data_IF_050387588586
#
_entry.id   IF_050387588586
#
_cell.length_a   1.000
_cell.length_b   1.000
_cell.length_c   1.000
_cell.angle_alpha   90.00
_cell.angle_beta   90.00
_cell.angle_gamma   90.00
#
_symmetry.space_group_name_H-M   'P 1'
#
loop_
_entity.id
_entity.type
_entity.pdbx_description
1 polymer ?
#
# COMPACT_ATOMS: atom_id res chain seq x y z
N UNK A 1 -37.80 27.47 19.62
CA UNK A 1 -38.57 26.63 18.38
C UNK A 1 -38.33 27.92 17.22
N UNK A 2 -37.34 28.63 17.18
CA UNK A 2 -36.47 29.62 16.50
C UNK A 2 -35.29 28.75 15.09
N UNK A 3 -34.67 27.72 15.59
CA UNK A 3 -33.69 26.72 14.60
C UNK A 3 -34.47 25.96 13.73
N UNK A 4 -35.87 25.26 13.91
CA UNK A 4 -36.24 24.68 13.28
C UNK A 4 -36.75 25.32 11.78
N UNK A 5 -36.78 26.92 11.65
CA UNK A 5 -37.35 27.71 10.40
C UNK A 5 -35.95 27.97 9.70
N UNK A 6 -34.84 28.00 10.61
CA UNK A 6 -33.61 27.68 9.77
C UNK A 6 -33.25 27.02 9.02
N UNK A 7 -33.32 25.52 9.33
CA UNK A 7 -33.08 24.34 8.74
C UNK A 7 -34.12 24.34 7.90
N UNK A 8 -35.09 24.54 7.70
CA UNK A 8 -36.61 24.07 6.51
C UNK A 8 -35.90 24.80 5.27
N UNK A 9 -35.85 26.55 5.64
CA UNK A 9 -35.24 27.70 4.44
C UNK A 9 -33.68 27.22 4.02
N UNK A 10 -33.00 26.60 4.49
CA UNK A 10 -31.80 25.90 3.90
C UNK A 10 -31.95 24.66 3.42
N UNK A 11 -32.89 24.08 3.73
CA UNK A 11 -33.36 22.80 2.77
C UNK A 11 -34.16 23.06 1.68
N UNK A 12 -35.20 24.19 1.20
CA UNK A 12 -35.73 24.43 0.71
C UNK A 12 -34.66 25.14 -0.63
N UNK A 13 -33.51 26.15 0.02
CA UNK A 13 -32.81 27.13 -0.84
C UNK A 13 -31.88 25.57 -1.46
N UNK A 14 -31.56 24.64 -0.90
CA UNK A 14 -30.88 23.52 -1.82
C UNK A 14 -31.79 22.95 -2.72
N UNK A 15 -32.90 22.50 -2.51
CA UNK A 15 -33.67 22.08 -3.21
C UNK A 15 -33.75 22.90 -4.49
N UNK A 16 -33.99 24.39 -4.18
CA UNK A 16 -34.10 25.20 -5.49
C UNK A 16 -32.83 25.56 -6.51
N UNK A 17 -31.73 24.77 -6.04
CA UNK A 17 -30.15 25.47 -6.61
C UNK A 17 -29.95 23.69 -6.97
N UNK A 18 -30.58 22.53 -7.34
CA UNK A 18 -30.41 21.46 -7.85
C UNK A 18 -31.46 21.19 -9.05
N UNK A 19 -32.05 22.46 -9.37
CA UNK A 19 -32.99 21.96 -11.01
C UNK A 19 -32.39 22.82 -12.21
N UNK A 20 -31.21 23.09 -11.99
CA UNK A 20 -30.54 24.13 -13.24
C UNK A 20 -28.55 23.08 -13.66
N UNK A 21 -28.94 22.43 -13.95
CA UNK A 21 -27.45 22.28 -14.75
C UNK A 21 -27.92 20.62 -15.48
N UNK A 22 -27.86 21.03 -17.40
CA UNK A 22 -28.17 20.22 -17.82
C UNK A 22 -26.97 20.30 -18.82
N UNK A 23 -25.76 19.91 -18.44
CA UNK A 23 -24.81 19.24 -18.71
C UNK A 23 -23.39 18.11 -19.03
N UNK A 24 -23.86 17.52 -19.98
CA UNK A 24 -22.90 16.40 -20.69
C UNK A 24 -21.37 16.97 -20.79
N UNK A 25 -20.76 15.81 -20.16
CA UNK A 25 -19.14 15.83 -20.33
C UNK A 25 -18.65 14.39 -19.44
N UNK A 26 -17.62 14.14 -20.56
CA UNK A 26 -16.75 12.83 -20.65
C UNK A 26 -16.04 12.72 -19.14
N UNK A 27 -15.41 11.50 -19.41
CA UNK A 27 -14.41 11.11 -18.25
C UNK A 27 -13.12 11.75 -18.17
N UNK A 28 -12.64 12.91 -17.35
CA UNK A 28 -11.33 13.18 -17.49
C UNK A 28 -11.67 14.30 -16.30
N UNK A 29 -11.56 13.94 -14.75
CA UNK A 29 -11.28 14.72 -13.64
C UNK A 29 -11.08 14.11 -12.13
N UNK A 30 -10.28 13.57 -11.58
CA UNK A 30 -10.01 12.74 -10.54
C UNK A 30 -8.78 13.32 -9.83
N UNK A 31 -8.91 15.08 -9.79
CA UNK A 31 -7.82 15.63 -8.53
C UNK A 31 -8.44 16.86 -8.49
N UNK A 32 -7.93 17.02 -7.13
CA UNK A 32 -8.06 18.18 -6.19
C UNK A 32 -9.34 18.37 -5.57
N UNK A 33 -8.79 18.11 -3.94
CA UNK A 33 -9.07 18.96 -2.97
C UNK A 33 -8.94 18.52 -1.85
N UNK A 34 -8.14 19.18 -1.08
CA UNK A 34 -8.49 19.21 0.21
C UNK A 34 -7.42 20.07 1.00
N UNK A 35 -8.29 21.33 1.70
CA UNK A 35 -7.78 21.85 3.18
C UNK A 35 -8.76 23.03 4.22
N UNK A 36 -8.74 22.31 5.10
CA UNK A 36 -8.59 23.51 6.17
C UNK A 36 -8.78 22.71 7.58
N UNK A 37 -8.03 23.22 8.76
CA UNK A 37 -6.99 23.34 9.71
C UNK A 37 -8.08 23.35 10.92
N UNK A 38 -7.31 22.67 12.50
CA UNK A 38 -7.10 24.10 13.54
C UNK A 38 -6.67 23.31 14.54
N UNK A 39 -6.00 23.54 14.90
CA UNK A 39 -4.70 23.64 16.57
C UNK A 39 -5.71 23.60 17.75
N UNK A 40 -5.01 23.05 18.61
CA UNK A 40 -5.17 23.40 20.41
C UNK A 40 -4.26 23.08 21.04
N UNK A 41 -3.65 23.38 21.96
CA UNK A 41 -2.27 22.97 22.64
C UNK A 41 -2.86 22.17 24.41
N UNK A 42 -2.10 21.70 25.09
CA UNK A 42 -2.24 21.28 26.38
C UNK A 42 -1.20 20.60 26.76
N UNK A 43 -0.46 21.08 27.82
CA UNK A 43 0.67 20.27 28.74
C UNK A 43 -0.22 19.81 29.99
N UNK A 44 0.67 18.73 30.59
CA UNK A 44 0.75 17.91 31.84
C UNK A 44 1.51 17.10 32.61
N UNK A 45 2.01 17.45 33.24
CA UNK A 45 3.40 16.37 34.09
C UNK A 45 2.74 15.72 35.41
N UNK A 46 3.51 15.05 36.05
CA UNK A 46 3.87 14.22 37.31
C UNK A 46 3.46 12.75 36.94
N UNK A 47 4.72 11.99 37.61
CA UNK A 47 5.22 12.20 39.07
C UNK A 47 4.25 11.03 39.60
N UNK A 48 5.60 10.10 40.23
CA UNK A 48 5.60 9.27 41.00
C UNK A 48 6.06 7.78 41.49
N UNK A 49 7.18 7.81 42.01
CA UNK A 49 8.02 7.01 42.46
C UNK A 49 7.30 5.55 43.30
N UNK A 50 7.65 4.41 43.58
CA UNK A 50 7.01 3.14 44.18
C UNK A 50 7.62 1.85 44.35
N UNK A 51 9.01 1.74 45.18
CA UNK A 51 9.94 0.54 44.87
C UNK A 51 9.33 -1.43 45.06
N UNK A 52 9.37 -2.03 44.35
CA UNK A 52 9.88 -3.29 45.05
C UNK A 52 11.41 -3.83 44.65
N UNK A 53 11.81 -4.52 45.72
CA UNK A 53 13.39 -4.77 45.48
C UNK A 53 13.09 -6.50 45.09
N UNK A 54 12.89 -7.03 44.46
CA UNK A 54 13.24 -8.40 43.40
C UNK A 54 13.38 -8.12 42.35
N UNK A 55 13.66 -7.19 41.63
CA UNK A 55 13.49 -6.25 40.25
C UNK A 55 14.73 -6.03 39.74
N UNK A 56 15.58 -6.10 40.62
CA UNK A 56 17.29 -4.95 40.37
C UNK A 56 17.39 -6.05 39.09
N UNK A 57 17.93 -7.41 38.87
CA UNK A 57 18.31 -7.85 37.61
C UNK A 57 17.62 -7.39 36.17
N UNK A 58 16.26 -7.31 36.32
CA UNK A 58 15.54 -7.11 34.98
C UNK A 58 15.67 -6.16 34.99
N UNK A 59 15.71 -5.17 35.56
CA UNK A 59 16.05 -3.50 35.56
C UNK A 59 17.43 -3.35 35.16
N UNK A 60 18.68 -3.91 35.20
CA UNK A 60 19.40 -3.61 34.91
C UNK A 60 19.96 -3.98 33.10
N UNK A 61 19.13 -5.42 32.81
CA UNK A 61 18.91 -5.80 31.97
C UNK A 61 18.53 -4.85 30.48
N UNK A 62 17.10 -4.88 31.37
CA UNK A 62 16.42 -3.36 30.28
C UNK A 62 17.03 -2.23 30.41
N UNK A 63 17.66 -1.73 31.42
CA UNK A 63 18.67 -0.56 31.41
C UNK A 63 19.69 -0.58 30.36
N UNK A 64 20.47 -1.89 29.84
CA UNK A 64 21.53 -1.79 29.17
C UNK A 64 20.73 -2.28 27.74
N UNK A 65 19.81 -3.20 27.72
CA UNK A 65 18.93 -2.74 26.29
C UNK A 65 18.74 -1.70 25.90
N UNK A 66 18.05 -1.11 26.49
CA UNK A 66 17.59 0.45 26.38
C UNK A 66 18.77 1.36 26.14
N UNK A 67 19.78 1.29 26.60
CA UNK A 67 21.32 1.98 26.52
C UNK A 67 21.20 1.31 24.89
N UNK A 68 21.65 0.30 24.87
CA UNK A 68 22.00 -0.56 23.37
C UNK A 68 21.15 0.29 22.15
N UNK A 69 19.93 0.37 22.71
CA UNK A 69 18.58 0.45 21.71
C UNK A 69 19.06 2.38 21.38
N UNK A 70 19.06 3.18 22.45
CA UNK A 70 19.32 4.39 22.25
C UNK A 70 20.93 4.83 21.41
N UNK A 71 21.47 3.65 21.66
CA UNK A 71 23.22 3.84 20.98
C UNK A 71 22.77 3.79 19.50
N UNK A 72 21.97 2.84 18.65
CA UNK A 72 21.64 2.24 18.01
C UNK A 72 21.13 3.21 17.06
N UNK A 73 19.81 3.61 17.51
CA UNK A 73 19.20 4.69 16.76
C UNK A 73 19.94 5.69 16.53
N UNK A 74 20.67 6.35 17.52
CA UNK A 74 21.85 7.46 17.49
C UNK A 74 22.79 7.40 16.50
N UNK A 75 23.50 5.65 15.82
CA UNK A 75 23.68 5.52 15.33
C UNK A 75 23.28 5.21 13.50
N UNK A 76 22.29 5.14 13.51
CA UNK A 76 21.48 4.96 12.02
C UNK A 76 20.94 6.45 11.80
N UNK A 77 20.41 7.51 12.92
CA UNK A 77 20.40 8.70 12.32
C UNK A 77 22.11 9.38 12.25
N UNK A 78 23.02 8.42 12.95
CA UNK A 78 24.36 10.03 12.30
C UNK A 78 24.87 9.05 10.48
N UNK A 79 24.38 8.16 9.87
CA UNK A 79 24.24 7.53 8.64
C UNK A 79 23.39 8.79 7.66
N UNK A 80 22.55 9.50 8.17
CA UNK A 80 21.80 10.15 7.54
C UNK A 80 22.01 11.45 7.41
N UNK A 81 22.89 12.35 8.52
CA UNK A 81 23.36 13.52 8.14
C UNK A 81 25.37 13.78 7.84
N UNK A 82 25.75 14.66 6.52
CA UNK A 82 26.75 14.87 6.27
C UNK A 82 27.63 14.61 6.97
N UNK A 83 29.00 13.96 6.68
CA UNK A 83 30.03 13.62 7.76
C UNK A 83 30.87 14.21 8.37
N UNK A 84 31.07 15.93 8.49
CA UNK A 84 31.88 16.66 8.63
C UNK A 84 31.60 17.31 10.00
N UNK A 85 32.56 16.52 10.92
CA UNK A 85 32.84 16.83 12.51
C UNK A 85 34.07 15.91 13.28
N UNK A 86 35.27 16.72 12.88
CA UNK A 86 36.10 16.63 13.26
C UNK A 86 35.94 16.36 15.17
N UNK A 87 35.84 14.74 15.59
CA UNK A 87 35.56 14.21 16.71
C UNK A 87 37.10 13.82 16.94
N UNK A 88 37.93 14.07 17.89
CA UNK A 88 39.44 13.46 17.81
C UNK A 88 39.18 12.03 18.74
N UNK A 89 40.65 11.50 17.75
CA UNK A 89 40.98 10.16 17.92
C UNK A 89 40.98 9.95 19.99
N UNK A 90 40.76 9.12 20.55
CA UNK A 90 40.91 8.11 22.00
C UNK A 90 40.14 7.12 22.16
N UNK A 91 39.72 6.08 21.41
CA UNK A 91 38.90 5.37 21.45
C UNK A 91 39.94 4.28 20.32
N UNK A 92 40.26 3.68 20.86
CA UNK A 92 41.23 2.28 19.74
C UNK A 92 41.11 1.09 20.12
N UNK A 93 39.87 1.31 20.85
CA UNK A 93 39.76 -0.62 21.91
C UNK A 93 37.98 -0.42 21.63
N UNK A 94 37.18 0.28 20.76
CA UNK A 94 35.70 0.49 20.49
C UNK A 94 35.54 -0.60 19.14
N UNK A 95 35.08 -2.04 19.90
CA UNK A 95 34.54 -2.94 18.64
C UNK A 95 34.61 -3.07 17.93
N UNK A 96 34.82 -3.94 16.83
CA UNK A 96 34.13 -4.52 15.14
C UNK A 96 32.73 -4.28 15.90
N UNK A 97 31.82 -3.19 15.65
CA UNK A 97 30.49 -2.85 15.72
C UNK A 97 30.60 -3.84 14.49
N UNK A 98 29.11 -4.93 15.29
CA UNK A 98 28.30 -6.15 14.23
C UNK A 98 28.06 -4.95 13.19
N UNK A 99 28.18 -5.57 12.03
CA UNK A 99 27.45 -4.93 10.76
C UNK A 99 25.89 -4.70 10.72
N UNK A 100 25.86 -4.01 10.30
CA UNK A 100 24.87 -3.74 10.43
C UNK A 100 24.02 -4.44 9.28
N UNK A 101 22.91 -5.41 9.15
CA UNK A 101 22.69 -6.72 8.30
C UNK A 101 21.56 -5.72 7.53
N UNK A 102 21.92 -6.00 6.07
CA UNK A 102 21.23 -4.86 5.14
C UNK A 102 20.45 -6.00 3.55
N UNK A 103 19.57 -5.76 3.84
CA UNK A 103 18.57 -6.64 3.11
C UNK A 103 17.59 -5.56 1.96
N UNK A 104 17.90 -6.68 0.86
CA UNK A 104 17.02 -5.51 -0.48
C UNK A 104 16.10 -6.44 -1.19
N UNK A 105 14.86 -5.81 -0.91
CA UNK A 105 13.60 -6.63 -1.47
C UNK A 105 13.25 -5.41 -2.47
N UNK A 106 12.47 -6.16 -2.99
CA UNK A 106 11.17 -5.45 -4.10
C UNK A 106 9.97 -5.10 -3.90
N UNK A 107 9.73 -3.80 -4.39
CA UNK A 107 8.13 -3.38 -3.67
C UNK A 107 7.35 -4.45 -4.44
N UNK A 108 6.29 -4.77 -3.81
CA UNK A 108 5.23 -5.90 -3.77
C UNK A 108 5.29 -7.11 -3.95
N UNK A 109 6.15 -7.66 -3.88
CA UNK A 109 7.07 -9.04 -4.06
C UNK A 109 6.96 -9.76 -2.67
N UNK A 110 6.94 -10.77 -2.32
CA UNK A 110 7.40 -11.29 -1.18
C UNK A 110 9.22 -11.94 -0.91
N UNK A 111 9.36 -10.64 0.10
CA UNK A 111 11.06 -10.55 0.65
C UNK A 111 10.54 -11.46 2.13
N UNK A 112 11.33 -12.63 1.76
CA UNK A 112 12.36 -13.32 2.87
C UNK A 112 13.67 -13.21 3.83
N UNK A 113 13.71 -12.79 4.78
CA UNK A 113 15.30 -12.65 5.44
C UNK A 113 15.48 -14.22 6.07
N UNK A 114 16.38 -14.51 5.78
CA UNK A 114 16.80 -16.01 6.06
C UNK A 114 17.72 -15.74 7.90
N UNK A 115 17.77 -16.67 7.95
CA UNK A 115 18.60 -16.91 9.07
C UNK A 115 20.07 -16.75 9.34
N UNK A 116 20.73 -16.76 7.90
CA UNK A 116 21.77 -16.45 7.32
C UNK A 116 22.76 -15.03 8.01
N UNK A 117 21.74 -14.13 7.96
CA UNK A 117 21.59 -12.84 8.63
C UNK A 117 22.36 -12.95 10.14
N UNK A 118 21.66 -14.15 10.37
CA UNK A 118 21.79 -14.41 12.14
C UNK A 118 22.34 -15.39 12.94
N UNK A 119 23.01 -15.36 14.05
CA UNK A 119 23.06 -16.70 14.58
C UNK A 119 22.00 -17.82 14.67
N UNK A 120 21.66 -18.58 13.94
CA UNK A 120 20.61 -19.66 14.34
C UNK A 120 20.14 -19.62 15.67
N UNK A 121 21.38 -20.42 16.31
CA UNK A 121 21.12 -20.83 18.12
C UNK A 121 21.03 -19.26 18.27
N UNK A 122 20.47 -18.39 18.16
CA UNK A 122 19.51 -17.43 18.56
C UNK A 122 18.25 -17.52 18.70
N UNK A 123 17.42 -17.86 17.22
CA UNK A 123 16.09 -17.99 16.95
C UNK A 123 15.69 -19.38 17.29
N UNK A 124 16.41 -20.68 17.91
CA UNK A 124 15.79 -21.75 17.78
C UNK A 124 15.19 -21.34 19.41
N UNK A 125 13.64 -21.92 19.34
CA UNK A 125 12.87 -21.98 21.02
C UNK A 125 12.89 -20.51 21.19
N UNK A 126 12.40 -19.60 19.92
CA UNK A 126 12.30 -18.36 20.60
C UNK A 126 11.12 -17.64 20.32
N UNK A 127 10.98 -16.38 20.77
CA UNK A 127 9.54 -16.01 20.17
C UNK A 127 10.39 -14.53 19.85
N UNK A 128 9.77 -14.30 18.73
CA UNK A 128 9.94 -12.94 17.49
C UNK A 128 9.16 -11.63 17.57
N UNK A 129 9.91 -10.37 17.87
CA UNK A 129 9.25 -9.42 17.71
C UNK A 129 9.45 -8.32 17.09
N UNK A 130 9.10 -7.61 16.37
CA UNK A 130 9.62 -6.58 15.61
C UNK A 130 9.11 -5.03 15.34
N UNK A 131 9.45 -4.29 15.57
CA UNK A 131 9.99 -2.70 15.64
C UNK A 131 10.44 -2.00 14.90
N UNK A 132 9.25 -1.18 14.07
CA UNK A 132 9.83 -0.53 12.76
C UNK A 132 10.49 0.97 13.90
N UNK A 133 11.66 1.13 13.20
CA UNK A 133 12.18 2.56 13.37
C UNK A 133 11.88 3.97 12.90
N UNK A 134 11.59 4.93 12.98
CA UNK A 134 11.34 6.26 12.32
C UNK A 134 9.72 6.07 11.64
N UNK A 135 9.06 6.14 12.52
CA UNK A 135 7.71 5.56 11.68
C UNK A 135 7.70 4.62 9.85
N UNK A 136 8.88 3.41 10.07
CA UNK A 136 8.93 2.93 8.80
C UNK A 136 7.55 2.01 9.33
N UNK A 137 6.64 2.06 8.10
CA UNK A 137 5.82 0.86 8.24
C UNK A 137 6.15 -0.70 8.41
N UNK A 138 5.44 -1.18 8.92
CA UNK A 138 5.91 -2.69 9.68
C UNK A 138 4.64 -3.54 8.65
N UNK A 139 5.40 -4.49 7.92
CA UNK A 139 5.10 -5.17 6.52
C UNK A 139 5.60 -6.55 6.92
N UNK A 140 6.33 -6.99 7.55
CA UNK A 140 6.93 -8.19 8.25
C UNK A 140 6.31 -8.85 9.13
N UNK A 141 5.88 -10.11 9.01
CA UNK A 141 5.94 -10.98 9.86
C UNK A 141 6.50 -12.45 10.11
N UNK A 142 6.20 -13.25 11.23
CA UNK A 142 6.95 -14.23 11.38
C UNK A 142 6.49 -15.71 10.48
N UNK A 143 7.37 -16.37 9.84
CA UNK A 143 6.71 -17.62 9.17
C UNK A 143 7.03 -18.72 9.88
N UNK A 144 6.32 -19.84 9.75
CA UNK A 144 7.03 -21.05 10.51
C UNK A 144 8.47 -21.10 9.57
N UNK A 145 8.98 -21.98 10.80
CA UNK A 145 10.96 -22.29 11.21
C UNK A 145 11.47 -20.94 11.75
N UNK A 146 10.90 -19.67 12.31
CA UNK A 146 11.53 -18.61 12.63
C UNK A 146 12.02 -18.18 10.82
N UNK A 147 11.52 -18.39 9.93
CA UNK A 147 11.89 -17.48 8.60
C UNK A 147 11.26 -16.14 8.83
N UNK A 148 11.45 -14.55 8.25
CA UNK A 148 10.77 -13.81 8.49
C UNK A 148 10.04 -13.71 7.06
N UNK A 149 8.82 -12.99 6.64
CA UNK A 149 8.59 -12.78 5.24
C UNK A 149 7.80 -11.80 5.36
N UNK A 150 7.43 -10.80 4.45
CA UNK A 150 6.81 -9.69 3.96
C UNK A 150 6.35 -9.57 2.79
N UNK A 151 5.62 -8.54 2.55
CA UNK A 151 5.54 -8.00 1.29
C UNK A 151 5.38 -6.10 1.13
N UNK A 152 6.51 -5.85 0.89
CA UNK A 152 6.91 -4.08 1.10
C UNK A 152 6.13 -3.52 0.02
N UNK A 153 5.21 -2.70 0.51
CA UNK A 153 3.98 -1.58 -0.64
C UNK A 153 4.56 -0.39 -0.94
N UNK A 154 6.13 -0.12 -0.72
CA UNK A 154 6.69 1.12 -0.61
C UNK A 154 7.68 0.94 -1.04
N UNK A 155 8.55 1.97 -2.03
CA UNK A 155 10.02 2.00 -1.85
C UNK A 155 10.80 2.99 -1.09
N UNK A 156 12.17 2.65 -0.56
CA UNK A 156 12.35 3.56 0.08
C UNK A 156 13.51 2.69 1.01
N UNK A 157 13.99 2.86 2.25
CA UNK A 157 14.94 2.46 3.22
C UNK A 157 14.08 2.49 4.22
N UNK A 158 14.37 1.07 4.79
CA UNK A 158 13.39 1.16 6.33
C UNK A 158 14.37 0.69 7.35
N UNK A 159 13.68 1.07 8.52
CA UNK A 159 15.07 0.54 9.61
C UNK A 159 14.03 -0.23 11.06
N UNK A 160 14.97 -1.58 11.33
CA UNK A 160 14.04 -2.00 11.76
C UNK A 160 14.80 -2.70 13.25
N UNK A 161 14.11 -3.18 14.25
CA UNK A 161 14.87 -4.14 15.03
C UNK A 161 13.84 -5.06 15.46
N UNK A 162 14.58 -6.29 15.28
CA UNK A 162 13.84 -7.90 15.68
C UNK A 162 14.56 -7.99 17.06
N UNK A 163 13.88 -8.45 17.88
CA UNK A 163 13.47 -8.85 19.46
C UNK A 163 13.45 -10.20 19.48
N UNK A 164 14.29 -10.95 20.10
CA UNK A 164 14.65 -12.13 20.00
C UNK A 164 14.48 -12.61 21.76
N UNK A 165 13.43 -13.54 21.95
CA UNK A 165 12.84 -13.70 23.30
C UNK A 165 13.27 -15.19 24.01
N UNK A 166 14.07 -15.94 24.57
CA UNK A 166 14.56 -16.63 25.06
C UNK A 166 13.04 -17.18 25.77
N UNK A 167 12.73 -18.74 25.91
CA UNK A 167 12.12 -19.54 27.25
C UNK A 167 12.70 -19.36 28.18
N UNK A 168 14.52 -19.19 28.42
CA UNK A 168 14.76 -19.11 29.69
C UNK A 168 15.03 -17.62 30.57
N UNK A 169 14.23 -16.52 29.28
CA UNK A 169 14.22 -15.02 29.48
C UNK A 169 15.27 -14.47 29.01
N UNK A 170 16.11 -14.83 28.53
CA UNK A 170 17.05 -14.32 28.08
C UNK A 170 16.23 -13.36 26.39
N UNK A 171 16.98 -12.26 26.63
CA UNK A 171 16.53 -11.60 25.31
C UNK A 171 17.74 -10.90 24.36
N UNK A 172 17.62 -10.38 23.42
CA UNK A 172 18.45 -10.09 22.50
C UNK A 172 17.23 -9.17 21.35
N UNK A 173 17.94 -8.29 21.11
CA UNK A 173 18.10 -7.06 19.68
C UNK A 173 19.08 -7.10 18.45
N UNK A 174 18.52 -7.53 17.86
CA UNK A 174 19.27 -6.65 16.45
C UNK A 174 18.95 -5.93 15.09
N UNK A 175 19.24 -5.04 15.56
CA UNK A 175 19.02 -3.97 14.37
C UNK A 175 18.99 -4.55 12.80
N UNK A 176 18.42 -4.34 11.81
CA UNK A 176 18.68 -4.33 10.25
C UNK A 176 18.06 -3.42 9.55
N UNK A 177 18.60 -3.16 8.73
CA UNK A 177 18.16 -2.36 7.71
C UNK A 177 17.84 -3.30 6.12
N UNK A 178 16.32 -2.41 5.42
CA UNK A 178 15.56 -3.14 4.40
C UNK A 178 15.56 -2.00 3.55
N UNK A 179 16.16 -2.02 2.54
CA UNK A 179 16.71 -1.56 1.43
C UNK A 179 15.20 -1.91 0.38
N UNK A 180 14.18 -1.68 0.03
CA UNK A 180 13.41 -1.56 -1.53
C UNK A 180 13.32 -1.34 -2.12
N UNK A 181 13.64 -1.86 -3.54
CA UNK A 181 13.43 -1.19 -4.87
C UNK A 181 12.45 -1.29 -5.74
N UNK A 182 11.92 0.19 -7.11
CA UNK A 182 10.75 -0.08 -7.02
C UNK A 182 10.96 -1.97 -8.44
N UNK A 183 10.12 -1.95 -8.55
CA UNK A 183 9.47 -3.66 -9.76
C UNK A 183 9.40 -2.53 -11.54
N UNK A 184 10.44 -3.12 -12.46
CA UNK A 184 9.59 -2.45 -14.18
C UNK A 184 8.47 -2.74 -13.68
N UNK A 185 7.79 -0.97 -14.51
CA UNK A 185 6.48 -1.09 -14.96
C UNK A 185 6.04 -2.61 -16.08
N UNK A 186 5.00 -2.80 -15.53
CA UNK A 186 4.87 -4.57 -16.24
C UNK A 186 3.70 -3.54 -17.18
N UNK A 187 3.79 -4.54 -18.55
CA UNK A 187 3.06 -4.66 -19.50
C UNK A 187 1.47 -5.16 -19.37
N UNK A 188 1.66 -5.91 -17.99
CA UNK A 188 0.01 -6.87 -17.85
C UNK A 188 -0.55 -6.45 -16.58
N UNK A 189 -1.69 -6.58 -16.35
CA UNK A 189 -1.61 -6.43 -14.97
C UNK A 189 -3.38 -7.59 -14.89
N UNK A 190 -3.34 -8.39 -13.40
CA UNK A 190 -4.38 -9.61 -13.56
C UNK A 190 -5.49 -8.17 -12.54
N UNK A 191 -6.18 -8.62 -12.13
CA UNK A 191 -7.09 -7.74 -11.08
C UNK A 191 -8.45 -8.88 -10.77
N UNK A 192 -8.39 -8.59 -9.48
CA UNK A 192 -9.36 -9.54 -8.69
C UNK A 192 -9.75 -8.91 -7.83
N UNK A 193 -11.31 -8.91 -7.55
CA UNK A 193 -12.15 -8.37 -6.75
C UNK A 193 -12.80 -9.87 -5.95
N UNK A 194 -12.64 -9.15 -4.90
CA UNK A 194 -13.17 -9.82 -3.30
C UNK A 194 -13.97 -9.56 -2.85
N UNK A 195 -14.81 -10.39 -2.27
CA UNK A 195 -15.89 -9.77 -1.20
C UNK A 195 -15.07 -9.81 0.63
N UNK A 196 -14.34 -10.50 0.19
CA UNK A 196 -13.87 -11.20 1.83
C UNK A 196 -12.25 -11.49 1.36
N UNK A 197 -11.14 -11.08 1.95
CA UNK A 197 -10.80 -10.46 2.86
C UNK A 197 -10.74 -8.84 2.55
N UNK A 198 -11.46 -7.70 3.43
CA UNK A 198 -11.44 -6.46 2.59
C UNK A 198 -10.05 -5.32 2.99
N UNK A 199 -10.10 -4.67 2.14
CA UNK A 199 -8.83 -3.87 2.45
C UNK A 199 -7.91 -3.75 3.66
N UNK A 200 -8.85 -3.57 4.67
CA UNK A 200 -8.45 -3.01 6.28
C UNK A 200 -7.81 -4.71 6.80
N UNK A 201 -8.06 -5.23 6.41
CA UNK A 201 -7.30 -7.06 6.92
C UNK A 201 -6.54 -7.22 6.20
N UNK A 202 -5.98 -6.80 4.74
CA UNK A 202 -4.80 -6.54 4.22
C UNK A 202 -4.14 -5.55 4.73
N UNK A 203 -4.37 -4.41 5.33
CA UNK A 203 -3.21 -3.34 5.86
C UNK A 203 -3.21 -3.45 7.43
N UNK A 204 -4.24 -4.02 8.49
CA UNK A 204 -3.81 -4.54 9.44
C UNK A 204 -3.11 -6.40 9.88
N UNK A 205 -3.67 -7.03 8.73
CA UNK A 205 -2.62 -8.26 8.75
C UNK A 205 -1.63 -8.47 7.94
N UNK A 206 -0.36 -8.21 8.11
CA UNK A 206 0.75 -8.03 6.74
C UNK A 206 0.54 -9.52 6.18
N UNK A 207 0.55 -10.49 6.96
CA UNK A 207 0.14 -12.05 6.77
C UNK A 207 -0.43 -12.58 5.46
N UNK A 208 -1.53 -11.54 5.43
CA UNK A 208 -2.53 -11.75 4.45
C UNK A 208 -2.48 -11.63 2.82
N UNK A 209 -1.21 -10.79 2.74
CA UNK A 209 -0.81 -10.03 1.52
C UNK A 209 0.14 -11.01 0.79
N UNK A 210 1.25 -12.14 1.88
CA UNK A 210 1.95 -12.95 1.50
C UNK A 210 1.55 -13.72 1.66
N UNK A 211 0.48 -14.47 2.05
CA UNK A 211 -0.82 -15.79 1.56
C UNK A 211 -1.51 -15.69 0.28
N UNK A 212 -1.88 -14.29 0.10
CA UNK A 212 -2.50 -14.24 -1.29
C UNK A 212 -1.77 -14.29 -2.00
N UNK A 213 -0.80 -14.23 -1.82
CA UNK A 213 0.84 -13.91 -3.25
C UNK A 213 0.87 -15.61 -3.18
N UNK A 214 0.85 -16.23 -2.65
CA UNK A 214 1.37 -17.50 -2.16
C UNK A 214 -0.04 -18.61 -2.60
N UNK A 215 -1.22 -18.27 -2.10
CA UNK A 215 -2.25 -19.07 -2.67
C UNK A 215 -2.50 -19.01 -4.29
N UNK A 216 -2.45 -17.36 -5.03
CA UNK A 216 -2.61 -17.19 -5.99
C UNK A 216 -1.80 -18.02 -7.00
N UNK A 217 -0.08 -18.18 -7.02
CA UNK A 217 0.72 -18.53 -7.47
C UNK A 217 0.03 -19.83 -6.86
N UNK A 218 -0.05 -20.71 -6.26
CA UNK A 218 -0.47 -22.01 -6.44
C UNK A 218 -1.63 -22.29 -7.22
N UNK A 219 -2.60 -21.69 -7.15
CA UNK A 219 -3.70 -21.68 -8.01
C UNK A 219 -3.49 -21.50 -9.53
N UNK A 220 -2.43 -20.86 -9.56
CA UNK A 220 -1.75 -20.82 -11.04
C UNK A 220 -1.39 -21.63 -11.61
N UNK A 221 -0.44 -22.34 -10.46
CA UNK A 221 1.07 -23.22 -10.93
C UNK A 221 2.06 -22.29 -11.57
N UNK A 222 2.16 -21.58 -10.29
CA UNK A 222 3.82 -20.39 -10.60
C UNK A 222 4.26 -20.22 -9.38
N UNK A 223 5.33 -19.75 -9.72
CA UNK A 223 6.28 -19.57 -8.27
C UNK A 223 5.71 -18.22 -7.80
N UNK A 224 5.56 -18.26 -6.41
CA UNK A 224 4.96 -16.82 -6.20
C UNK A 224 6.14 -16.16 -5.76
N UNK A 225 7.44 -16.37 -5.80
CA UNK A 225 8.85 -15.09 -6.06
C UNK A 225 8.34 -14.40 -7.80
N UNK A 226 7.73 -15.06 -8.29
CA UNK A 226 7.56 -14.22 -9.91
C UNK A 226 6.13 -13.57 -9.77
N UNK A 227 5.33 -13.34 -8.63
CA UNK A 227 4.72 -12.50 -8.37
C UNK A 227 4.61 -11.54 -7.82
N UNK A 228 4.23 -10.23 -8.42
CA UNK A 228 3.74 -8.63 -7.09
C UNK A 228 2.82 -8.39 -7.29
N UNK A 229 2.20 -7.60 -6.07
CA UNK A 229 1.21 -7.15 -5.75
C UNK A 229 1.64 -5.24 -5.61
N UNK A 230 0.95 -4.61 -6.83
CA UNK A 230 1.14 -3.45 -7.00
C UNK A 230 -0.08 -2.63 -6.33
N UNK A 231 -1.19 -3.17 -6.26
CA UNK A 231 -2.21 -2.14 -5.33
C UNK A 231 -3.21 -2.92 -4.44
N UNK A 232 -3.42 -2.74 -3.32
CA UNK A 232 -5.05 -3.09 -2.81
C UNK A 232 -5.38 -2.05 -1.84
N UNK A 233 -6.70 -1.59 -2.95
CA UNK A 233 -7.70 -0.79 -2.48
C UNK A 233 -9.49 -1.03 -2.14
N UNK A 234 -10.25 -0.45 -1.77
CA UNK A 234 -11.38 -0.49 -1.49
C UNK A 234 -11.71 -0.38 -3.27
N UNK A 235 -12.82 -1.05 -3.59
CA UNK A 235 -13.90 -0.73 -4.71
C UNK A 235 -15.06 -1.20 -4.62
N UNK A 236 -15.91 -0.25 -4.27
CA UNK A 236 -17.70 -0.45 -3.75
C UNK A 236 -17.34 -1.16 -2.35
N UNK A 237 -18.01 -2.11 -2.21
CA UNK A 237 -18.36 -3.38 -1.39
C UNK A 237 -17.57 -4.11 -1.40
N UNK A 238 -15.99 -4.08 -2.15
CA UNK A 238 -15.16 -5.38 -2.59
C UNK A 238 -13.69 -4.54 -2.41
N UNK A 239 -12.95 -5.55 -2.34
CA UNK A 239 -12.00 -5.00 -2.41
C UNK A 239 -11.42 -5.42 -4.03
N UNK A 240 -10.02 -4.34 -4.33
CA UNK A 240 -9.75 -4.66 -5.64
C UNK A 240 -8.16 -4.84 -5.39
N UNK A 241 -7.63 -6.31 -5.36
CA UNK A 241 -6.23 -6.72 -5.50
C UNK A 241 -5.40 -6.42 -7.37
N UNK A 242 -4.64 -5.70 -7.73
CA UNK A 242 -4.11 -5.92 -8.54
C UNK A 242 -2.13 -6.26 -8.67
N UNK A 243 -2.27 -7.42 -9.15
CA UNK A 243 -0.89 -8.30 -9.22
C UNK A 243 -0.51 -8.26 -10.79
N UNK A 244 0.90 -8.77 -10.44
CA UNK A 244 1.34 -8.50 -11.99
C UNK A 244 2.52 -10.12 -12.13
N UNK A 245 2.59 -10.51 -13.06
CA UNK A 245 4.06 -11.53 -13.46
C UNK A 245 5.06 -10.63 -13.46
N UNK A 246 6.30 -10.81 -12.53
CA UNK A 246 7.15 -10.25 -12.82
C UNK A 246 8.43 -10.80 -13.76
N UNK A 247 8.79 -11.92 -14.38
CA UNK A 247 9.12 -12.58 -15.30
C UNK A 247 8.67 -12.40 -16.54
N UNK A 248 7.81 -11.85 -16.93
CA UNK A 248 7.41 -11.63 -18.44
C UNK A 248 8.38 -10.08 -18.76
N UNK A 249 8.85 -10.15 -19.36
CA UNK A 249 9.28 -8.87 -20.09
C UNK A 249 8.59 -7.45 -20.25
N UNK A 250 8.68 -6.57 -19.28
CA UNK A 250 8.29 -5.52 -19.96
C UNK A 250 7.74 -4.61 -21.47
N UNK A 251 8.98 -5.29 -22.04
CA UNK A 251 9.06 -4.25 -23.42
C UNK A 251 8.63 -5.11 -24.49
N UNK A 252 8.26 -6.67 -24.31
CA UNK A 252 7.69 -7.10 -25.49
C UNK A 252 6.34 -8.52 -24.81
N UNK A 253 5.06 -7.93 -25.70
CA UNK A 253 4.12 -8.53 -25.17
C UNK A 253 3.91 -10.02 -25.39
N UNK A 254 4.05 -10.91 -24.37
CA UNK A 254 4.33 -12.62 -24.44
C UNK A 254 2.84 -13.19 -24.03
N UNK A 255 1.75 -12.31 -25.35
CA UNK A 255 0.44 -12.98 -25.10
C UNK A 255 -0.07 -14.13 -24.90
N UNK A 256 1.12 -15.02 -25.25
CA UNK A 256 0.72 -16.93 -24.82
C UNK A 256 1.02 -16.66 -23.47
N UNK A 257 1.95 -16.33 -22.64
CA UNK A 257 2.03 -16.73 -21.57
C UNK A 257 0.85 -15.65 -20.41
N UNK A 258 0.74 -14.53 -21.27
CA UNK A 258 -0.52 -14.00 -20.22
C UNK A 258 -1.63 -14.86 -20.41
N UNK A 259 -1.95 -14.98 -21.62
CA UNK A 259 -3.26 -15.80 -21.92
C UNK A 259 -3.28 -17.14 -21.01
N UNK A 260 -2.01 -17.82 -20.86
CA UNK A 260 -2.36 -19.43 -20.16
C UNK A 260 -1.80 -18.73 -18.82
N UNK A 261 -1.98 -17.69 -18.36
CA UNK A 261 -1.90 -17.67 -16.82
C UNK A 261 -3.66 -17.14 -16.80
N UNK A 262 -4.27 -16.29 -18.07
CA UNK A 262 -5.72 -16.05 -17.55
C UNK A 262 -6.20 -17.01 -17.90
N UNK A 263 -6.70 -17.95 -18.61
CA UNK A 263 -7.35 -19.29 -18.64
C UNK A 263 -7.29 -20.12 -17.51
N UNK A 264 -6.09 -19.83 -16.78
CA UNK A 264 -6.15 -20.50 -15.24
C UNK A 264 -7.51 -20.12 -14.50
N UNK A 265 -6.98 -18.78 -14.71
CA UNK A 265 -8.07 -17.67 -13.46
C UNK A 265 -9.65 -17.40 -13.73
N UNK A 266 -9.55 -17.43 -15.40
CA UNK A 266 -10.88 -17.04 -15.60
C UNK A 266 -11.66 -18.45 -16.96
N UNK A 267 -12.53 -18.75 -17.24
CA UNK A 267 -13.04 -19.24 -17.97
C UNK A 267 -13.35 -18.75 -19.18
N UNK A 268 -14.04 -19.47 -20.50
CA UNK A 268 -14.68 -19.47 -21.89
C UNK A 268 -15.60 -17.86 -21.72
N UNK A 269 -16.50 -17.47 -19.85
CA UNK A 269 -17.09 -17.04 -20.28
C UNK A 269 -17.33 -15.64 -19.80
N UNK A 270 -15.90 -15.24 -19.12
CA UNK A 270 -14.91 -14.33 -18.05
C UNK A 270 -15.70 -14.81 -17.09
N UNK A 271 -15.75 -15.28 -16.12
CA UNK A 271 -16.14 -15.51 -15.24
C UNK A 271 -14.90 -16.61 -14.34
N UNK A 272 -14.68 -16.27 -12.89
CA UNK A 272 -13.70 -17.28 -12.61
C UNK A 272 -13.87 -18.28 -12.34
N UNK A 273 -12.55 -18.66 -12.89
CA UNK A 273 -12.85 -20.27 -13.04
C UNK A 273 -13.00 -21.23 -11.82
N UNK A 274 -13.39 -21.81 -11.91
CA UNK A 274 -13.48 -22.99 -10.23
C UNK A 274 -13.13 -23.28 -9.55
N UNK A 275 -12.01 -24.16 -10.76
CA UNK A 275 -10.92 -25.15 -10.45
C UNK A 275 -9.76 -23.62 -9.53
N UNK A 276 -9.89 -22.69 -10.02
CA UNK A 276 -8.60 -21.68 -9.25
C UNK A 276 -9.80 -20.83 -7.87
N UNK A 277 -11.00 -20.75 -8.16
CA UNK A 277 -11.64 -20.07 -6.78
C UNK A 277 -11.72 -21.28 -5.87
N UNK A 278 -11.54 -22.65 -6.02
CA UNK A 278 -11.56 -23.93 -5.22
C UNK A 278 -10.02 -23.83 -4.82
N UNK A 279 -8.47 -23.79 -5.65
CA UNK A 279 -7.43 -23.71 -5.38
C UNK A 279 -6.97 -22.45 -4.47
N UNK A 280 -7.59 -21.19 -4.72
CA UNK A 280 -7.17 -20.19 -3.74
C UNK A 280 -8.23 -20.51 -2.32
N UNK A 281 -9.25 -21.52 -2.21
CA UNK A 281 -9.65 -21.96 -0.85
C UNK A 281 -10.42 -20.93 -0.23
N UNK A 282 -11.08 -20.96 0.74
CA UNK A 282 -12.46 -20.90 1.31
C UNK A 282 -11.97 -19.21 1.90
N UNK A 283 -10.74 -18.79 2.36
CA UNK A 283 -10.41 -17.93 3.04
C UNK A 283 -10.75 -16.43 1.56
N UNK A 284 -10.71 -16.46 0.31
CA UNK A 284 -11.32 -15.74 -0.36
C UNK A 284 -12.42 -16.03 -1.21
N UNK A 285 -13.56 -14.58 -0.80
CA UNK A 285 -14.75 -14.67 -1.67
C UNK A 285 -14.62 -14.07 -2.96
N UNK A 286 -14.22 -14.46 -3.95
CA UNK A 286 -13.79 -14.15 -5.41
C UNK A 286 -14.55 -13.74 -6.27
N UNK A 287 -15.24 -12.46 -6.84
CA UNK A 287 -16.13 -11.65 -7.19
C UNK A 287 -15.91 -12.25 -8.55
N UNK A 288 -14.67 -11.44 -9.16
CA UNK A 288 -14.50 -11.45 -10.36
C UNK A 288 -12.97 -11.09 -11.04
N UNK A 289 -12.47 -11.72 -11.78
CA UNK A 289 -11.00 -11.87 -11.92
C UNK A 289 -11.08 -11.68 -13.65
N UNK A 290 -9.90 -10.07 -13.58
CA UNK A 290 -9.82 -9.68 -15.27
C UNK A 290 -8.59 -9.49 -15.50
N UNK A 291 -7.63 -9.75 -16.81
CA UNK A 291 -6.55 -9.30 -17.10
C UNK A 291 -6.99 -7.75 -17.91
N UNK A 292 -5.69 -6.95 -17.16
CA UNK A 292 -5.89 -5.32 -18.02
C UNK A 292 -4.49 -5.80 -18.71
N UNK A 293 -3.89 -5.17 -19.94
CA UNK A 293 -2.59 -5.06 -20.76
C UNK A 293 -2.21 -3.36 -20.59
N UNK A 294 -1.19 -3.09 -21.04
CA UNK A 294 -0.63 -2.06 -20.33
C UNK A 294 0.55 -1.72 -21.87
N UNK A 295 0.87 -0.77 -22.40
CA UNK A 295 1.69 0.14 -23.27
C UNK A 295 1.93 -1.10 -23.98
N UNK A 296 2.97 -1.62 -24.54
CA UNK A 296 3.01 -2.42 -25.86
C UNK A 296 2.32 -3.64 -25.77
N UNK A 297 1.38 -4.22 -24.96
CA UNK A 297 0.55 -5.35 -24.83
C UNK A 297 -0.56 -4.68 -25.27
N UNK A 298 -0.90 -3.02 -25.14
CA UNK A 298 -2.53 -2.51 -25.74
C UNK A 298 -2.33 -2.38 -27.47
N UNK A 299 -0.93 -2.15 -27.88
CA UNK A 299 -0.62 -1.91 -29.13
C UNK A 299 -1.10 -2.85 -30.05
N UNK A 300 -0.46 -4.08 -29.49
CA UNK A 300 -0.06 -5.11 -30.54
C UNK A 300 -1.65 -6.01 -30.77
N UNK A 301 -2.54 -5.27 -30.34
CA UNK A 301 -3.98 -5.94 -30.63
C UNK A 301 -4.65 -5.02 -31.47
N UNK A 302 -4.08 -4.10 -32.26
CA UNK A 302 -4.73 -3.09 -33.43
C UNK A 302 -4.12 -3.22 -34.09
N UNK A 303 -2.88 -3.59 -34.50
CA UNK A 303 -2.02 -4.23 -35.23
C UNK A 303 -2.78 -5.59 -35.85
N UNK A 304 -3.25 -6.80 -35.55
CA UNK A 304 -3.91 -7.55 -36.23
C UNK A 304 -5.40 -7.19 -36.89
N UNK A 305 -6.19 -6.54 -36.30
CA UNK A 305 -7.26 -6.23 -36.98
C UNK A 305 -7.58 -5.15 -37.82
N UNK A 306 -5.74 -4.31 -38.62
CA UNK A 306 -6.07 -3.91 -39.23
C UNK A 306 -5.68 -4.57 -41.19
N UNK A 307 -5.30 -5.44 -41.25
CA UNK A 307 -5.18 -6.07 -42.08
C UNK A 307 -6.40 -7.31 -42.69
N UNK A 308 -7.10 -6.51 -43.39
CA UNK A 308 -8.28 -7.04 -44.22
C UNK A 308 -8.48 -6.07 -45.61
N UNK A 309 -8.43 -6.81 -46.60
CA UNK A 309 -8.20 -6.14 -47.91
C UNK A 309 -9.71 -5.63 -48.07
N UNK A 310 -9.57 -4.19 -48.51
CA UNK A 310 -10.92 -3.57 -49.47
C UNK A 310 -11.42 -4.11 -50.08
N UNK A 311 -12.12 -5.06 -50.23
CA UNK A 311 -13.37 -4.99 -51.15
C UNK A 311 -14.79 -4.34 -50.93
N UNK A 312 -14.80 -3.17 -51.42
CA UNK A 312 -15.98 -1.87 -51.27
C UNK A 312 -16.76 -2.11 -52.77
N UNK A 313 -17.96 -3.28 -52.41
CA UNK A 313 -19.23 -2.64 -53.16
C UNK A 313 -20.67 -2.25 -52.13
N UNK A 314 -20.73 -1.38 -52.91
CA UNK A 314 -22.78 -1.27 -52.70
C UNK A 314 -22.66 -0.25 -51.04
N UNK A 315 -24.04 0.31 -51.18
CA UNK A 315 -24.84 1.23 -52.07
C UNK A 315 -25.24 1.81 -50.59
N UNK A 316 -25.95 3.04 -50.90
CA UNK A 316 -26.36 4.64 -49.72
C UNK A 316 -28.05 4.04 -50.21
N UNK A 317 -28.14 4.56 -48.19
CA UNK A 317 -30.03 5.15 -48.71
C UNK A 317 -29.69 5.44 -47.26
N UNK A 318 -30.62 6.79 -47.21
CA UNK A 318 -30.37 7.36 -45.86
C UNK A 318 -32.17 7.72 -45.16
N UNK A 319 -32.60 7.95 -44.25
CA UNK A 319 -33.55 8.12 -43.37
C UNK A 319 -33.68 8.42 -42.13
N UNK A 320 -34.21 9.73 -41.63
CA UNK A 320 -34.44 10.30 -40.85
C UNK A 320 -35.49 9.92 -39.52
N UNK A 321 -35.83 11.17 -38.72
CA UNK A 321 -36.61 11.16 -37.58
C UNK A 321 -36.95 10.05 -36.33
N UNK A 322 -37.21 10.44 -35.41
CA UNK A 322 -38.03 11.52 -34.35
C UNK A 322 -37.99 11.18 -32.91
N UNK A 323 -37.80 12.42 -32.10
CA UNK A 323 -37.56 12.21 -30.71
C UNK A 323 -39.12 11.81 -30.64
N UNK A 324 -39.29 11.39 -28.98
CA UNK A 324 -40.89 11.86 -28.33
C UNK A 324 -40.48 11.47 -26.86
N UNK A 325 -40.98 12.89 -26.11
CA UNK A 325 -40.28 12.42 -24.89
C UNK A 325 -41.93 12.46 -24.10
N UNK A 326 -41.85 11.21 -22.81
CA UNK A 326 -43.24 10.61 -22.47
C UNK A 326 -42.98 10.69 -21.16
N UNK A 327 -43.55 11.32 -20.08
CA UNK A 327 -42.64 11.42 -19.25
C UNK A 327 -43.68 10.48 -18.57
N UNK A 328 -43.27 9.09 -18.03
CA UNK A 328 -43.96 8.18 -17.67
C UNK A 328 -43.99 8.00 -15.99
N UNK A 329 -45.34 7.83 -15.47
CA UNK A 329 -45.88 7.96 -14.66
C UNK A 329 -45.30 7.41 -13.32
N UNK A 330 -43.58 6.84 -13.32
CA UNK A 330 -42.96 6.26 -12.55
C UNK A 330 -42.49 7.61 -11.95
N UNK A 331 -42.17 8.67 -12.13
CA UNK A 331 -41.51 9.75 -11.24
C UNK A 331 -42.35 9.84 -10.05
N UNK A 332 -43.65 9.52 -9.52
CA UNK A 332 -44.23 10.16 -8.23
C UNK A 332 -43.79 9.10 -7.55
N UNK A 333 -43.80 7.73 -8.14
CA UNK A 333 -43.07 6.54 -7.00
C UNK A 333 -41.68 6.75 -6.42
N UNK A 334 -41.48 7.08 -6.90
CA UNK A 334 -39.28 7.28 -6.57
C UNK A 334 -39.22 8.10 -5.99
N UNK A 335 -40.08 9.51 -6.04
CA UNK A 335 -39.95 10.59 -5.68
C UNK A 335 -40.66 10.24 -3.87
N UNK A 336 -41.61 9.60 -3.76
CA UNK A 336 -42.22 9.44 -2.63
C UNK A 336 -41.21 8.45 -1.84
N UNK A 337 -41.13 7.26 -1.91
CA UNK A 337 -40.02 6.63 -1.61
C UNK A 337 -38.79 7.26 -1.27
N UNK A 338 -38.29 8.42 -2.07
CA UNK A 338 -36.76 9.31 -1.62
C UNK A 338 -37.04 10.04 -0.40
N UNK A 339 -38.53 11.06 0.02
CA UNK A 339 -38.91 10.99 0.85
C UNK A 339 -38.92 10.53 1.92
N UNK A 340 -39.62 9.11 1.92
CA UNK A 340 -40.11 8.61 3.16
C UNK A 340 -38.40 8.15 3.88
N UNK A 341 -37.47 7.90 3.02
CA UNK A 341 -36.00 7.60 3.54
C UNK A 341 -35.60 9.14 3.86
N UNK A 342 -35.64 9.56 3.71
CA UNK A 342 -34.79 10.87 4.25
C UNK A 342 -35.72 11.43 5.70
N UNK A 343 -37.15 11.11 5.83
CA UNK A 343 -37.79 10.86 6.82
C UNK A 343 -37.34 10.09 8.23
N UNK A 344 -36.90 9.05 7.69
CA UNK A 344 -36.70 8.04 8.16
C UNK A 344 -34.87 8.05 9.28
N UNK A 345 -33.99 8.63 7.77
CA UNK A 345 -32.64 9.02 8.58
C UNK A 345 -33.24 10.13 9.26
N UNK A 346 -33.48 11.33 9.30
CA UNK A 346 -33.35 12.01 10.19
C UNK A 346 -34.60 11.63 11.79
N UNK A 347 -35.13 10.83 11.87
CA UNK A 347 -35.90 10.48 12.68
C UNK A 347 -34.82 9.31 13.82
N UNK A 348 -34.08 8.26 12.71
CA UNK A 348 -33.19 7.73 13.21
C UNK A 348 -31.73 8.59 13.91
N UNK A 349 -31.58 9.66 13.59
CA UNK A 349 -30.41 10.71 13.71
C UNK A 349 -31.08 10.94 15.16
N UNK A 350 -32.07 11.80 15.49
CA UNK A 350 -32.64 12.23 16.74
C UNK A 350 -32.62 11.34 17.58
N UNK A 351 -33.76 10.15 17.16
CA UNK A 351 -33.24 8.89 17.90
C UNK A 351 -31.99 8.56 18.53
N UNK A 352 -31.09 8.68 17.97
CA UNK A 352 -29.04 8.39 18.44
C UNK A 352 -29.01 9.52 19.25
N UNK A 353 -29.06 10.81 18.87
CA UNK A 353 -28.92 11.83 19.63
C UNK A 353 -29.66 11.83 21.34
N UNK A 354 -30.82 11.32 21.16
CA UNK A 354 -31.22 10.94 22.11
C UNK A 354 -30.84 10.17 22.93
N UNK A 355 -31.08 8.69 22.95
CA UNK A 355 -29.67 7.34 22.95
C UNK A 355 -28.36 8.12 23.62
N UNK A 356 -27.86 8.80 22.96
CA UNK A 356 -25.98 9.24 23.42
C UNK A 356 -26.05 10.22 24.43
N UNK A 357 -27.48 10.86 24.83
CA UNK A 357 -28.02 11.91 25.75
C UNK A 357 -28.39 11.19 27.00
N UNK A 358 -28.85 9.73 26.84
CA UNK A 358 -29.89 9.22 27.97
C UNK A 358 -28.71 8.27 28.52
N UNK A 359 -27.33 8.17 27.91
CA UNK A 359 -26.37 7.21 28.52
C UNK A 359 -25.63 7.68 29.66
N UNK A 360 -26.00 6.90 30.23
CA UNK A 360 -24.97 6.89 31.97
C UNK A 360 -23.60 6.88 31.53
N UNK A 361 -22.55 7.66 32.55
CA UNK A 361 -20.99 7.63 32.09
C UNK A 361 -20.24 6.26 31.82
N UNK A 362 -20.21 5.77 30.94
CA UNK A 362 -19.46 4.55 30.77
C UNK A 362 -17.83 5.07 30.72
N UNK A 363 -17.56 4.54 31.87
CA UNK A 363 -16.39 4.34 31.83
C UNK A 363 -14.58 5.05 31.54
N UNK A 364 -14.38 6.27 31.96
CA UNK A 364 -13.42 7.14 31.65
C UNK A 364 -12.01 6.78 31.18
N UNK A 365 -11.69 5.32 31.44
CA UNK A 365 -10.55 4.19 30.74
C UNK A 365 -10.87 4.44 28.72
N UNK A 366 -11.32 4.13 28.47
CA UNK A 366 -11.56 3.93 27.69
C UNK A 366 -11.32 5.04 25.88
N UNK A 367 -11.40 6.15 26.54
CA UNK A 367 -11.56 7.57 25.78
C UNK A 367 -9.81 7.71 25.45
N UNK A 368 -9.25 7.47 26.46
CA UNK A 368 -7.36 7.82 26.59
C UNK A 368 -6.96 7.87 25.67
N UNK A 369 -7.06 6.30 25.15
CA UNK A 369 -6.23 5.81 23.92
C UNK A 369 -6.83 6.27 22.63
N UNK A 370 -7.60 7.03 22.27
CA UNK A 370 -8.02 7.82 21.31
C UNK A 370 -7.38 9.11 20.76
N UNK A 371 -6.68 9.72 21.84
CA UNK A 371 -6.16 10.98 21.94
C UNK A 371 -4.91 11.20 21.43
N UNK A 372 -3.96 9.81 21.19
CA UNK A 372 -2.69 9.37 21.42
C UNK A 372 -2.57 9.01 19.98
N UNK A 373 -3.77 9.04 18.75
CA UNK A 373 -3.22 8.45 17.36
C UNK A 373 -3.52 9.41 16.20
N UNK A 374 -4.29 10.21 16.71
CA UNK A 374 -4.64 11.46 16.06
C UNK A 374 -3.36 12.79 15.86
N UNK A 375 -2.13 12.64 16.24
CA UNK A 375 -0.72 13.67 16.59
C UNK A 375 -0.05 13.02 15.73
N UNK A 376 -0.52 11.68 15.23
CA UNK A 376 0.93 11.32 14.42
C UNK A 376 0.27 10.98 12.77
N UNK A 377 -0.41 11.45 12.05
CA UNK A 377 -0.67 11.56 11.10
C UNK A 377 -1.16 12.30 9.97
N UNK A 378 -0.21 13.65 10.82
CA UNK A 378 -0.18 15.15 9.73
C UNK A 378 0.92 15.16 9.10
N UNK A 379 1.85 14.84 9.05
CA UNK A 379 2.90 15.24 8.74
C UNK A 379 3.65 14.15 7.38
N UNK A 380 2.78 14.05 6.63
CA UNK A 380 4.09 13.38 5.07
C UNK A 380 3.17 14.28 3.98
N UNK A 381 2.72 14.74 3.31
CA UNK A 381 2.10 15.33 2.14
C UNK A 381 2.98 16.93 1.72
N UNK A 382 4.06 16.80 1.58
CA UNK A 382 4.83 17.74 0.70
C UNK A 382 5.77 17.63 -0.61
N UNK A 383 5.89 17.47 -1.52
CA UNK A 383 6.79 17.25 -2.69
C UNK A 383 6.94 18.42 -3.29
N UNK A 384 7.96 19.11 -2.43
CA UNK A 384 8.56 20.62 -3.47
C UNK A 384 9.80 20.87 -3.17
N UNK A 385 10.74 19.48 -4.12
CA UNK A 385 12.08 20.20 -4.60
C UNK A 385 12.52 18.66 -5.69
N UNK A 386 11.89 19.72 -7.06
CA UNK A 386 12.64 18.70 -7.98
C UNK A 386 12.88 19.98 -9.07
N UNK A 387 14.31 20.34 -8.76
CA UNK A 387 15.16 21.45 -10.04
C UNK A 387 16.35 21.36 -9.16
N UNK A 388 17.45 21.36 -9.72
CA UNK A 388 17.49 21.50 -11.66
C UNK A 388 19.06 20.95 -11.93
N UNK A 389 19.69 19.66 -12.87
CA UNK A 389 20.84 19.93 -13.01
C UNK A 389 20.81 19.11 -14.25
N UNK A 390 20.59 19.56 -15.78
CA UNK A 390 20.95 19.94 -17.01
C UNK A 390 21.96 19.96 -17.52
N UNK A 391 23.07 19.86 -17.68
CA UNK A 391 24.07 20.37 -18.81
C UNK A 391 24.91 20.02 -19.46
N UNK A 392 25.09 19.76 -20.29
CA UNK A 392 25.95 18.75 -21.61
C UNK A 392 27.41 18.84 -21.51
N UNK A 393 28.22 18.30 -21.67
CA UNK A 393 29.41 18.05 -21.67
C UNK A 393 29.76 18.12 -23.51
N UNK A 394 30.61 19.45 -23.42
CA UNK A 394 31.20 20.02 -24.75
C UNK A 394 32.32 19.49 -25.04
N UNK A 395 32.62 18.50 -26.70
CA UNK A 395 34.04 18.44 -27.36
C UNK A 395 34.54 19.38 -27.07
N UNK A 396 35.41 19.28 -26.85
CA UNK A 396 37.02 19.88 -27.84
C UNK A 396 37.97 19.10 -28.39
N UNK A 397 38.31 19.05 -29.50
CA UNK A 397 39.21 18.50 -30.63
C UNK A 397 40.85 19.16 -30.46
N UNK A 398 41.73 18.10 -30.62
CA UNK A 398 42.91 18.42 -30.53
C UNK A 398 43.81 16.81 -29.94
N UNK A 399 44.38 15.90 -30.80
CA UNK A 399 45.04 16.22 -31.88
C UNK A 399 46.78 16.29 -31.39
N UNK A 400 47.09 14.93 -31.19
CA UNK A 400 49.04 14.76 -32.13
C UNK A 400 48.23 12.76 -31.63
N UNK A 401 49.43 12.40 -33.31
CA UNK A 401 49.72 11.25 -33.41
C UNK A 401 51.14 11.14 -33.50
N UNK A 402 51.82 9.96 -32.96
CA UNK A 402 53.00 9.63 -33.31
C UNK A 402 52.89 9.08 -34.56
N UNK A 403 54.00 8.55 -35.04
CA UNK A 403 54.45 8.01 -35.93
C UNK A 403 54.80 6.58 -35.69
N UNK A 404 53.70 5.16 -37.19
CA UNK A 404 54.68 4.20 -37.27
C UNK A 404 56.25 4.28 -37.65
N UNK A 405 57.00 3.08 -36.77
CA UNK A 405 58.53 2.70 -37.32
C UNK A 405 58.03 0.81 -37.59
N UNK A 406 58.45 0.66 -38.74
CA UNK A 406 58.79 -0.69 -39.28
C UNK A 406 59.60 -1.20 -38.71
N UNK A 407 59.69 -2.74 -38.14
CA UNK A 407 61.12 -3.48 -38.14
C UNK A 407 60.31 -5.15 -38.39
N UNK A 408 60.96 -5.56 -39.98
CA UNK A 408 60.27 -6.60 -40.27
C UNK A 408 61.74 -7.48 -39.90
N UNK A 409 61.48 -8.64 -39.52
CA UNK A 409 63.03 -9.63 -39.26
C UNK A 409 62.02 -10.93 -38.76
#
# INVERSE_FOLDING_TARGET
MGTLKYHVLILLGLLAMASSENTTSNPTDLEKLLTNETMSDGDGAGGGDGANRTHDLTKLDYQIQHFQREKWIRKLNLTSENPNTDMMDDDRELDKDPELVQVSCIVGSICELKSNHWNESDFENSTLSFTALHGSHLWMYETDNNTISGVPRYVGRFYYIIGIQKSSGESKEYPFVVNVTEVAIPNHKFLILLALPTPFHFSEFPEYVGQFLKDVARAINASYSELAVKKIKAFRNTTLIMFFNTTIASRRCLNHEIDAMTAKMVDQNEVPNPEFVKAMGPRYSIRHVSLGLIKSCHDSLETILSTTPEDSTSTDVPSTTSSSTGFSSSTLVDFVILVAVIVFIVVAFECWKFCYRCGKPINRQVMRMSQLVDHSILEIDNPAFAMNQTEPARTTENGEQPPMENTTA
#
